data_IF_714909758043
#
_entry.id   IF_714909758043
#
_cell.length_a   1.000
_cell.length_b   1.000
_cell.length_c   1.000
_cell.angle_alpha   90.00
_cell.angle_beta   90.00
_cell.angle_gamma   90.00
#
_symmetry.space_group_name_H-M   'P 1'
#
loop_
_entity.id
_entity.type
_entity.pdbx_description
1 polymer ?
#
# COMPACT_ATOMS: atom_id res chain seq x y z
N UNK A 1 7.16 -24.68 -3.75
CA UNK A 1 6.40 -24.32 -5.32
C UNK A 1 6.31 -23.29 -4.81
N UNK A 2 6.69 -22.03 -5.04
CA UNK A 2 6.34 -20.52 -5.01
C UNK A 2 4.99 -20.09 -6.13
N UNK A 3 3.94 -19.92 -5.78
CA UNK A 3 3.34 -19.69 -7.32
C UNK A 3 3.68 -17.92 -7.69
N UNK A 4 4.12 -17.94 -8.48
CA UNK A 4 4.58 -16.46 -8.88
C UNK A 4 2.90 -15.15 -8.57
N UNK A 5 3.39 -14.36 -7.85
CA UNK A 5 1.84 -13.20 -7.41
C UNK A 5 2.05 -12.59 -8.40
N UNK A 6 1.13 -12.13 -9.66
CA UNK A 6 0.39 -11.89 -9.84
C UNK A 6 -1.18 -10.93 -9.34
N UNK A 7 -0.54 -9.68 -9.73
CA UNK A 7 -1.82 -9.01 -9.72
C UNK A 7 -2.57 -8.53 -11.04
N UNK A 8 -4.16 -9.06 -11.27
CA UNK A 8 -4.19 -8.54 -12.39
C UNK A 8 -5.24 -7.45 -12.46
N UNK A 9 -5.15 -6.64 -13.32
CA UNK A 9 -5.65 -5.41 -13.70
C UNK A 9 -6.29 -5.53 -14.48
N UNK A 10 -7.71 -5.00 -14.78
CA UNK A 10 -8.72 -4.34 -16.28
C UNK A 10 -8.01 -2.99 -16.65
N UNK A 11 -7.37 -3.24 -17.95
CA UNK A 11 -6.09 -2.68 -18.97
C UNK A 11 -5.56 -2.40 -18.51
N UNK A 12 -4.72 -1.15 -19.64
CA UNK A 12 -3.33 -0.46 -18.89
C UNK A 12 -3.45 0.90 -18.09
N UNK A 13 -4.42 0.75 -17.49
CA UNK A 13 -4.03 2.36 -16.90
C UNK A 13 -4.54 2.59 -15.58
N UNK A 14 -3.57 1.48 -14.72
CA UNK A 14 -3.46 1.18 -13.21
C UNK A 14 -2.25 1.87 -12.77
N UNK A 15 -2.14 2.40 -11.50
CA UNK A 15 -0.82 2.25 -11.13
C UNK A 15 -0.84 1.77 -9.43
N UNK A 16 -0.18 1.16 -9.01
CA UNK A 16 0.43 0.83 -7.33
C UNK A 16 0.72 2.64 -6.62
N UNK A 17 0.17 2.56 -4.90
CA UNK A 17 0.37 3.09 -4.12
C UNK A 17 1.05 2.49 -2.86
N UNK A 18 2.37 2.90 -2.67
CA UNK A 18 2.55 2.81 -1.45
C UNK A 18 2.30 2.73 -0.11
N UNK A 19 1.85 2.27 0.73
CA UNK A 19 1.08 2.54 2.08
C UNK A 19 1.57 1.50 3.26
N UNK A 20 1.79 2.48 4.32
CA UNK A 20 1.47 1.63 5.63
C UNK A 20 0.09 1.04 6.15
N UNK A 21 -0.30 -0.04 6.17
CA UNK A 21 -1.34 -0.23 6.23
C UNK A 21 -1.84 -1.26 7.92
N UNK A 22 -2.87 -0.66 8.82
CA UNK A 22 -2.71 -1.18 9.89
C UNK A 22 -3.96 -1.98 9.51
N UNK A 23 -3.70 -3.48 10.40
CA UNK A 23 -4.66 -4.80 10.33
C UNK A 23 -5.58 -4.66 11.82
N UNK A 24 -6.39 -5.09 11.77
CA UNK A 24 -6.67 -6.12 13.43
C UNK A 24 -7.19 -7.27 13.09
N UNK A 25 -6.31 -7.99 13.88
CA UNK A 25 -6.28 -9.47 14.33
C UNK A 25 -7.95 -9.57 14.65
N UNK A 26 -8.47 -10.99 14.85
CA UNK A 26 -9.89 -11.37 15.43
C UNK A 26 -9.92 -10.91 17.01
N UNK A 27 -8.86 -10.70 17.47
CA UNK A 27 -8.29 -10.29 19.05
C UNK A 27 -8.23 -8.79 19.19
N UNK A 28 -8.27 -8.53 18.02
CA UNK A 28 -8.43 -6.67 17.71
C UNK A 28 -6.71 -5.86 18.10
N UNK A 29 -6.27 -7.21 18.51
CA UNK A 29 -4.70 -6.49 18.44
C UNK A 29 -4.49 -6.38 16.59
N UNK A 30 -3.59 -4.54 16.75
CA UNK A 30 -3.09 -4.36 15.69
C UNK A 30 -1.88 -4.82 15.37
N UNK A 31 -1.82 -4.61 13.88
CA UNK A 31 -0.69 -5.41 13.19
C UNK A 31 -0.30 -3.97 12.00
N UNK A 32 0.86 -4.51 11.65
CA UNK A 32 1.35 -3.21 10.57
C UNK A 32 2.25 -4.25 9.15
N UNK A 33 1.73 -3.67 8.42
CA UNK A 33 2.00 -4.01 6.73
C UNK A 33 2.58 -2.70 5.92
N UNK A 34 3.17 -3.37 4.73
CA UNK A 34 3.47 -2.28 3.63
C UNK A 34 2.63 -3.16 2.57
N UNK A 35 1.45 -2.05 1.93
CA UNK A 35 1.27 -2.74 0.95
C UNK A 35 0.56 -1.52 -0.20
N UNK A 36 0.16 -2.09 -0.87
CA UNK A 36 -0.69 -1.22 -2.03
C UNK A 36 -2.03 -0.83 -2.44
N UNK A 37 -2.17 0.39 -2.28
CA UNK A 37 -3.49 0.73 -2.68
C UNK A 37 -3.38 1.14 -4.36
N UNK A 38 -3.32 -0.30 -5.12
CA UNK A 38 -3.63 -0.21 -6.14
C UNK A 38 -5.18 0.31 -7.31
N UNK A 39 -4.75 1.57 -8.07
CA UNK A 39 -5.80 2.15 -8.46
C UNK A 39 -5.67 2.49 -9.73
N UNK A 40 -6.83 2.05 -10.23
CA UNK A 40 -7.71 2.60 -11.96
C UNK A 40 -7.14 3.42 -12.09
N UNK A 41 -6.29 4.79 -12.99
CA UNK A 41 -6.38 5.85 -12.80
C UNK A 41 -7.74 6.80 -13.54
N UNK A 42 -8.33 5.54 -14.84
CA UNK A 42 -9.28 5.93 -15.87
C UNK A 42 -10.67 6.16 -15.13
N UNK A 43 -10.55 5.56 -14.06
CA UNK A 43 -12.00 4.97 -13.43
C UNK A 43 -12.16 6.26 -12.21
N UNK A 44 -10.78 6.16 -11.97
CA UNK A 44 -10.66 7.67 -10.73
C UNK A 44 -11.25 9.00 -11.05
N UNK A 45 -10.95 9.37 -11.84
CA UNK A 45 -11.76 10.39 -12.97
C UNK A 45 -12.90 10.86 -12.41
N UNK A 46 -13.55 9.46 -11.96
CA UNK A 46 -14.83 9.95 -12.02
C UNK A 46 -15.35 8.89 -10.55
N UNK A 47 -15.15 8.26 -10.34
CA UNK A 47 -15.52 7.52 -8.69
C UNK A 47 -14.14 6.77 -8.27
N UNK A 48 -13.65 7.66 -7.50
CA UNK A 48 -12.44 7.28 -6.28
C UNK A 48 -12.79 5.97 -5.86
N UNK A 49 -13.75 5.58 -5.32
CA UNK A 49 -13.74 4.51 -4.62
C UNK A 49 -14.26 3.47 -5.58
N UNK A 50 -14.72 3.40 -6.52
CA UNK A 50 -14.70 2.49 -7.67
C UNK A 50 -13.60 2.14 -7.92
N UNK A 51 -13.08 2.87 -8.39
CA UNK A 51 -11.60 2.94 -9.16
C UNK A 51 -10.00 1.99 -7.89
N UNK A 52 -10.48 2.13 -6.54
CA UNK A 52 -9.86 1.78 -5.78
C UNK A 52 -10.32 -0.02 -5.49
N UNK A 53 -11.57 -0.01 -5.55
CA UNK A 53 -12.58 -1.21 -5.15
C UNK A 53 -11.71 -2.66 -6.28
N UNK A 54 -11.92 -1.82 -7.68
CA UNK A 54 -11.82 -2.79 -8.86
C UNK A 54 -10.46 -3.14 -9.09
N UNK A 55 -9.42 -2.65 -8.02
CA UNK A 55 -8.17 -3.66 -8.10
C UNK A 55 -7.66 -3.88 -6.86
N UNK A 56 -6.85 -5.25 -6.92
CA UNK A 56 -6.00 -5.96 -6.01
C UNK A 56 -5.28 -4.78 -4.89
N UNK A 57 -5.44 -5.53 -3.25
CA UNK A 57 -4.57 -4.85 -2.31
C UNK A 57 -3.77 -5.51 -2.53
N UNK A 58 -2.40 -5.32 -2.79
CA UNK A 58 -1.46 -6.59 -2.59
C UNK A 58 -0.45 -6.04 -1.33
N UNK A 59 -0.30 -7.36 -0.38
CA UNK A 59 0.07 -6.79 0.93
C UNK A 59 1.24 -7.46 1.45
N UNK A 60 2.40 -7.22 2.74
CA UNK A 60 3.25 -7.65 2.90
C UNK A 60 2.73 -9.62 3.38
N UNK A 61 3.86 -10.37 3.08
CA UNK A 61 3.21 -11.73 3.81
C UNK A 61 3.86 -11.23 5.56
N UNK A 62 5.30 -10.78 5.98
CA UNK A 62 5.05 -10.71 7.23
C UNK A 62 4.58 -8.96 7.89
N UNK A 63 4.29 -9.06 9.22
CA UNK A 63 4.19 -7.94 9.99
C UNK A 63 4.88 -7.21 11.28
N UNK A 64 4.73 -6.42 11.40
CA UNK A 64 4.92 -5.98 12.57
C UNK A 64 3.68 -5.28 13.66
N UNK A 65 4.38 -5.79 14.70
CA UNK A 65 3.45 -5.20 16.17
C UNK A 65 3.02 -3.88 16.07
N UNK A 66 1.83 -3.47 15.97
CA UNK A 66 1.62 -1.72 16.13
C UNK A 66 2.44 -1.33 17.32
N UNK A 67 2.41 -1.90 18.34
CA UNK A 67 2.99 -1.04 19.85
C UNK A 67 4.32 -1.09 19.37
N UNK A 68 5.00 -1.57 18.61
CA UNK A 68 6.62 -1.67 18.15
C UNK A 68 7.00 -0.21 17.79
N UNK A 69 6.32 0.02 16.75
CA UNK A 69 6.57 1.37 16.03
C UNK A 69 5.94 2.56 16.13
N UNK A 70 4.71 2.33 17.55
CA UNK A 70 3.59 3.37 17.35
C UNK A 70 4.30 4.74 18.07
N UNK A 71 5.61 4.28 18.73
CA UNK A 71 6.16 5.78 19.84
C UNK A 71 7.16 6.55 18.26
N UNK A 72 7.23 6.08 17.66
CA UNK A 72 8.74 6.26 16.12
C UNK A 72 7.11 6.08 14.88
N UNK A 73 6.58 6.43 14.92
CA UNK A 73 5.51 5.77 13.29
C UNK A 73 6.32 7.10 12.70
N UNK A 74 5.96 8.36 12.79
CA UNK A 74 6.76 9.43 12.17
C UNK A 74 7.79 8.95 11.45
N UNK A 75 8.54 8.30 11.78
CA UNK A 75 9.80 8.37 11.39
C UNK A 75 10.32 6.91 10.23
N UNK A 76 8.86 6.26 10.07
CA UNK A 76 8.98 5.14 9.27
C UNK A 76 9.42 5.59 8.20
N UNK A 77 10.16 5.30 6.97
CA UNK A 77 10.35 5.34 5.87
C UNK A 77 9.30 4.52 4.87
N UNK A 78 8.75 5.33 3.79
CA UNK A 78 8.39 4.60 2.87
C UNK A 78 8.90 4.20 1.51
N UNK A 79 8.91 3.73 0.97
CA UNK A 79 9.52 3.74 -0.53
C UNK A 79 8.79 2.70 -1.59
N UNK A 80 8.65 3.01 -2.84
CA UNK A 80 8.60 2.18 -3.51
C UNK A 80 9.20 2.19 -5.11
N UNK A 81 9.37 1.18 -5.66
CA UNK A 81 9.93 1.46 -7.18
C UNK A 81 8.96 0.49 -7.91
N UNK A 82 9.19 1.11 -9.12
CA UNK A 82 8.42 0.76 -10.47
C UNK A 82 9.18 -0.50 -12.06
N UNK A 83 8.92 -1.09 -12.48
CA UNK A 83 10.03 -1.70 -13.96
C UNK A 83 8.71 -0.98 -14.72
N UNK A 84 9.72 -0.23 -15.60
CA UNK A 84 8.92 0.04 -16.99
C UNK A 84 9.88 0.03 -17.85
N UNK A 85 9.49 -0.70 -19.02
CA UNK A 85 10.61 -1.43 -19.82
C UNK A 85 11.49 -2.01 -19.25
N UNK A 86 11.12 -3.04 -18.64
CA UNK A 86 12.41 -3.49 -17.93
C UNK A 86 13.37 -2.83 -17.08
N UNK A 87 13.24 -1.57 -17.21
CA UNK A 87 14.22 -0.60 -15.75
C UNK A 87 13.14 -0.20 -14.87
N UNK A 88 14.51 -0.69 -13.48
CA UNK A 88 13.95 -0.24 -12.51
C UNK A 88 14.05 1.08 -11.98
N UNK A 89 12.98 1.77 -11.48
CA UNK A 89 12.72 3.50 -11.16
C UNK A 89 12.30 3.72 -9.85
N UNK A 90 12.62 4.57 -9.51
CA UNK A 90 12.89 4.99 -7.58
C UNK A 90 11.07 5.87 -8.38
N UNK A 91 9.94 5.09 -7.14
CA UNK A 91 8.66 6.07 -7.60
C UNK A 91 7.72 6.86 -6.40
N UNK A 92 8.10 6.52 -5.09
CA UNK A 92 7.89 6.89 -4.73
C UNK A 92 9.14 6.84 -3.43
N UNK A 93 8.75 7.99 -2.24
CA UNK A 93 10.03 7.84 -1.41
C UNK A 93 9.88 9.00 0.00
N UNK A 94 9.80 8.62 1.09
CA UNK A 94 9.44 9.55 2.23
C UNK A 94 8.98 9.32 3.38
N UNK A 95 9.33 9.72 4.49
CA UNK A 95 8.70 9.24 6.01
C UNK A 95 7.18 9.48 5.89
N UNK A 96 6.58 8.68 7.00
CA UNK A 96 5.11 8.95 7.76
C UNK A 96 4.93 10.44 8.04
N UNK A 97 5.75 11.10 8.35
CA UNK A 97 5.51 12.32 9.15
C UNK A 97 4.95 13.35 8.22
N UNK A 98 4.27 13.19 6.94
CA UNK A 98 3.90 13.68 6.31
C UNK A 98 2.47 13.92 6.31
N UNK A 99 1.95 12.14 6.77
CA UNK A 99 0.89 11.58 6.84
C UNK A 99 0.04 12.22 8.05
N UNK A 100 -1.34 11.48 7.77
CA UNK A 100 -2.31 11.35 9.19
C UNK A 100 -1.41 10.51 10.26
N UNK A 101 -1.40 10.16 11.24
CA UNK A 101 -1.67 9.40 12.43
C UNK A 101 -2.30 8.46 12.61
N UNK A 102 -2.34 7.03 12.58
CA UNK A 102 -3.24 6.19 12.24
C UNK A 102 -4.05 6.00 13.24
N UNK A 103 -3.67 6.37 14.34
CA UNK A 103 -4.92 6.78 15.26
C UNK A 103 -5.92 7.38 15.11
N UNK A 104 -5.86 8.62 14.63
CA UNK A 104 -6.08 9.59 13.95
C UNK A 104 -7.12 9.22 13.01
N UNK A 105 -6.78 8.37 12.15
CA UNK A 105 -7.54 8.00 10.61
C UNK A 105 -8.07 6.62 11.63
N UNK A 106 -8.19 5.74 12.35
CA UNK A 106 -9.05 5.27 12.99
C UNK A 106 -10.03 5.47 13.86
N UNK A 107 -9.99 6.33 14.75
CA UNK A 107 -11.00 7.74 15.16
C UNK A 107 -12.23 8.28 14.02
N UNK A 108 -11.26 8.49 13.10
CA UNK A 108 -11.88 9.39 11.77
C UNK A 108 -13.15 8.63 11.52
N UNK A 109 -12.47 6.79 11.16
CA UNK A 109 -13.09 5.72 10.40
C UNK A 109 -14.30 5.49 11.16
N UNK A 110 -13.78 4.91 12.44
CA UNK A 110 -14.79 3.93 13.03
C UNK A 110 -15.54 5.16 14.46
N UNK A 111 -15.26 6.34 14.81
CA UNK A 111 -15.89 7.07 15.37
C UNK A 111 -15.27 6.74 16.79
N UNK A 112 -14.55 5.62 17.59
CA UNK A 112 -13.75 5.42 17.96
C UNK A 112 -12.36 4.99 18.01
N UNK A 113 -11.43 4.50 18.95
CA UNK A 113 -10.24 4.13 19.17
C UNK A 113 -9.54 2.81 18.85
N UNK A 114 -10.87 1.92 18.12
CA UNK A 114 -10.57 0.81 17.83
C UNK A 114 -11.10 0.89 16.13
N UNK A 115 -10.02 -0.31 15.92
CA UNK A 115 -9.91 -0.68 14.24
C UNK A 115 -10.99 -2.28 14.40
N UNK A 116 -12.11 -2.34 13.65
CA UNK A 116 -12.58 -3.52 13.94
C UNK A 116 -12.33 -4.80 13.53
N UNK A 117 -12.26 -5.94 14.22
CA UNK A 117 -11.03 -7.19 13.64
C UNK A 117 -11.61 -7.69 12.28
N UNK A 118 -10.55 -7.53 11.75
CA UNK A 118 -10.60 -8.14 10.23
C UNK A 118 -11.04 -7.23 9.43
N UNK A 119 -9.82 -6.06 9.55
CA UNK A 119 -9.88 -4.80 8.80
C UNK A 119 -8.44 -4.79 8.52
N UNK A 120 -8.41 -4.00 7.45
CA UNK A 120 -7.40 -3.51 7.16
C UNK A 120 -7.34 -2.16 6.46
N UNK A 121 -6.41 -0.94 7.00
CA UNK A 121 -6.67 0.23 6.64
C UNK A 121 -5.51 0.61 6.17
N UNK A 122 -5.68 1.21 5.32
CA UNK A 122 -4.40 1.82 4.14
C UNK A 122 -4.62 3.31 4.84
N UNK A 123 -3.29 3.75 5.25
CA UNK A 123 -3.02 5.10 5.79
C UNK A 123 -2.52 6.03 4.76
N UNK A 124 -2.71 6.15 3.87
CA UNK A 124 -2.19 7.26 2.76
C UNK A 124 -0.90 6.75 2.18
N UNK A 125 -0.65 7.45 0.64
CA UNK A 125 0.68 7.16 0.32
C UNK A 125 1.26 8.74 -0.21
N UNK A 126 2.38 8.19 -0.40
CA UNK A 126 3.15 9.53 -1.07
C UNK A 126 3.14 10.43 -2.30
N UNK A 127 3.58 11.31 -3.16
CA UNK A 127 3.72 11.40 -4.44
C UNK A 127 4.19 11.10 -5.34
N UNK A 128 4.05 10.23 -6.07
CA UNK A 128 5.04 9.75 -7.54
C UNK A 128 5.86 10.41 -8.02
N UNK A 129 7.25 10.57 -7.94
CA UNK A 129 8.13 11.35 -9.05
C UNK A 129 7.85 10.68 -10.19
N UNK A 130 7.49 11.64 -10.88
CA UNK A 130 7.27 11.84 -12.08
C UNK A 130 5.71 11.54 -12.38
N UNK A 131 5.04 11.57 -11.87
CA UNK A 131 3.27 10.95 -11.62
C UNK A 131 2.77 9.95 -11.81
N UNK A 132 1.71 9.51 -11.68
CA UNK A 132 1.01 8.56 -11.56
C UNK A 132 1.20 7.94 -13.02
N UNK A 133 1.80 6.47 -12.85
CA UNK A 133 2.07 5.96 -14.18
C UNK A 133 1.92 4.28 -14.06
N UNK A 134 1.12 3.56 -14.98
CA UNK A 134 1.74 1.94 -15.28
C UNK A 134 3.00 1.49 -15.11
N UNK A 135 2.88 0.16 -14.56
CA UNK A 135 4.15 -0.41 -14.62
C UNK A 135 4.05 -2.04 -14.99
N UNK A 136 5.07 -2.58 -15.15
CA UNK A 136 4.87 -4.51 -14.98
C UNK A 136 5.12 -4.81 -13.68
N UNK A 137 5.49 -3.96 -13.21
CA UNK A 137 6.25 -4.95 -11.43
C UNK A 137 5.95 -3.53 -10.78
N UNK A 138 5.86 -3.49 -9.56
CA UNK A 138 5.40 -2.69 -8.44
C UNK A 138 5.91 -3.48 -7.32
N UNK A 139 6.85 -2.62 -6.79
CA UNK A 139 8.11 -2.79 -5.70
C UNK A 139 7.50 -2.15 -4.50
N UNK A 140 7.51 -2.81 -2.99
CA UNK A 140 7.55 -1.67 -2.13
C UNK A 140 7.74 -1.94 -0.88
N UNK A 141 8.55 -1.03 0.07
CA UNK A 141 9.01 -1.34 1.42
C UNK A 141 8.97 -0.11 2.64
N UNK A 142 8.60 -0.90 3.65
CA UNK A 142 8.18 0.16 4.40
C UNK A 142 9.40 0.10 5.65
N UNK A 143 10.38 0.79 5.79
CA UNK A 143 11.06 0.60 7.26
C UNK A 143 11.35 1.37 8.12
N UNK A 144 11.52 0.60 8.89
CA UNK A 144 11.79 0.86 10.35
C UNK A 144 13.46 0.92 10.79
N UNK A 145 13.98 2.61 10.48
CA UNK A 145 15.47 2.85 10.88
C UNK A 145 16.05 2.88 12.38
N UNK A 146 15.19 2.81 13.44
CA UNK A 146 15.14 2.67 14.50
C UNK A 146 15.93 1.23 15.09
N UNK A 147 15.05 0.46 14.47
CA UNK A 147 15.41 -0.69 14.84
C UNK A 147 16.12 -1.71 13.81
N UNK A 148 16.31 -1.03 12.65
CA UNK A 148 17.21 -1.22 11.43
C UNK A 148 16.56 -2.76 10.62
N UNK A 149 14.89 -2.41 10.88
CA UNK A 149 14.73 -3.86 9.76
C UNK A 149 13.33 -3.28 8.48
N UNK A 150 13.04 -3.46 8.13
CA UNK A 150 11.97 -3.66 6.72
C UNK A 150 11.04 -4.81 6.64
N UNK A 151 9.90 -4.02 6.36
CA UNK A 151 9.09 -5.05 5.44
C UNK A 151 8.88 -4.89 4.38
N UNK A 152 8.89 -5.98 3.46
CA UNK A 152 9.18 -5.78 1.68
C UNK A 152 8.38 -6.71 1.20
N UNK A 153 7.29 -6.23 -0.19
CA UNK A 153 6.53 -7.11 -0.77
C UNK A 153 6.97 -6.44 -2.25
N UNK A 154 6.54 -7.67 -3.35
CA UNK A 154 6.55 -7.18 -4.55
C UNK A 154 5.54 -7.96 -5.57
N UNK A 155 5.01 -7.09 -6.71
CA UNK A 155 4.49 -8.50 -7.43
C UNK A 155 4.71 -7.71 -9.19
N UNK A 156 4.18 -8.28 -10.00
CA UNK A 156 4.09 -8.27 -11.26
C UNK A 156 2.41 -7.75 -11.87
N UNK A 157 2.45 -6.86 -12.37
CA UNK A 157 1.13 -6.34 -13.01
C UNK A 157 0.18 -7.32 -14.28
N UNK A 158 -0.60 -7.95 -14.36
CA UNK A 158 -1.24 -8.56 -15.03
C UNK A 158 -2.23 -8.28 -15.37
N UNK A 159 -2.02 -7.67 -17.02
CA UNK A 159 -3.24 -7.24 -17.93
C UNK A 159 -4.29 -7.37 -18.41
N UNK A 160 -5.29 -7.43 -18.21
CA UNK A 160 -6.40 -8.42 -18.23
C UNK A 160 -6.83 -7.05 -19.73
N UNK A 161 -7.31 -8.01 -20.82
CA UNK A 161 -8.21 -7.25 -21.72
C UNK A 161 -9.42 -6.88 -21.38
N UNK A 162 -9.79 -5.65 -22.14
CA UNK A 162 -11.18 -4.92 -21.79
C UNK A 162 -12.45 -5.33 -22.63
N UNK A 163 -13.14 -6.15 -23.01
CA UNK A 163 -13.52 -7.74 -23.68
C UNK A 163 -15.08 -7.10 -23.59
N UNK A 164 -15.79 -5.80 -24.73
CA UNK A 164 -16.77 -5.63 -24.65
C UNK A 164 -17.94 -6.18 -25.83
#
# INVERSE_FOLDING_TARGET
MTLPRWDSVLGMESSGEVEAVLLSDPEGKLWVGVGSDHTDRKVEAYSVAVSKQMCPKPLSAELWSFEEVADHWDQLELRSHIVVEGQRQLYQEGTLAGLLDPRDLVRRYTRSDRLPPGTALFCGTLTAQGGVRPAERFEMELKDPRRGRSLRHAYAVEILPVIA
#
